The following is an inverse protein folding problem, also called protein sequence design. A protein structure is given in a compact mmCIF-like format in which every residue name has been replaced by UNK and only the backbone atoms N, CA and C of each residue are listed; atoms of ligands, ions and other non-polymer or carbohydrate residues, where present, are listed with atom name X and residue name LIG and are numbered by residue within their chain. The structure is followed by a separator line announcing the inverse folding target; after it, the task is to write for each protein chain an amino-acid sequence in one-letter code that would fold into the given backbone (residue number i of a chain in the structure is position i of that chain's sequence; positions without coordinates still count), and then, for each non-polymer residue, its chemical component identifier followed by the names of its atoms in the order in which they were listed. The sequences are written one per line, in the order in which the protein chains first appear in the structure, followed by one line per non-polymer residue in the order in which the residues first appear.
data_IF_784971645179
#
_entry.id   IF_784971645179
#
_cell.length_a   1.000
_cell.length_b   1.000
_cell.length_c   1.000
_cell.angle_alpha   90.00
_cell.angle_beta   90.00
_cell.angle_gamma   90.00
#
_symmetry.space_group_name_H-M   'P 1'
#
loop_
_entity.id
_entity.type
_entity.pdbx_description
1 polymer ?
#
# COMPACT_ATOMS: atom_id res chain seq x y z
N UNK A 1 -17.52 -4.76 1.62
CA UNK A 1 -15.78 -4.63 1.65
C UNK A 1 -15.48 -6.10 0.51
N UNK A 2 -14.89 -5.80 -0.65
CA UNK A 2 -14.44 -7.13 -1.22
C UNK A 2 -13.20 -7.64 -1.28
N UNK A 3 -12.96 -8.42 -0.63
CA UNK A 3 -11.42 -8.87 -1.23
C UNK A 3 -10.73 -9.16 -3.02
N UNK A 4 -9.75 -9.15 -2.95
CA UNK A 4 -9.45 -9.13 -4.32
C UNK A 4 -8.19 -9.01 -4.48
N UNK A 5 -7.84 -9.78 -6.05
CA UNK A 5 -5.99 -9.33 -5.81
C UNK A 5 -5.70 -8.02 -6.49
N UNK A 6 -4.90 -7.54 -6.24
CA UNK A 6 -4.12 -6.04 -6.75
C UNK A 6 -4.27 -6.22 -7.53
N UNK A 7 -4.53 -4.62 -8.41
CA UNK A 7 -4.70 -4.41 -9.61
C UNK A 7 -3.02 -4.00 -9.99
N UNK A 8 -2.55 -3.78 -11.18
CA UNK A 8 -0.91 -4.24 -11.51
C UNK A 8 -0.60 -2.67 -11.03
N UNK A 9 -1.44 -1.55 -11.41
CA UNK A 9 -1.09 0.19 -10.69
C UNK A 9 -0.80 -0.46 -8.67
N UNK A 10 -1.39 -1.34 -8.28
CA UNK A 10 -0.75 -1.46 -7.28
C UNK A 10 0.19 -2.18 -7.03
N UNK A 11 0.58 -3.51 -7.30
CA UNK A 11 1.67 -3.78 -7.39
C UNK A 11 2.92 -3.10 -7.57
N UNK A 12 2.41 -2.29 -8.87
CA UNK A 12 4.14 -1.65 -8.64
C UNK A 12 4.64 -0.37 -7.58
N UNK A 13 3.17 -0.06 -7.02
CA UNK A 13 3.58 0.97 -5.68
C UNK A 13 3.70 -0.06 -4.41
N UNK A 14 3.71 -1.02 -4.45
CA UNK A 14 3.70 -2.04 -3.10
C UNK A 14 5.28 -2.48 -3.82
N UNK A 15 5.93 -2.77 -4.70
CA UNK A 15 6.68 -3.31 -4.77
C UNK A 15 7.81 -2.32 -4.93
N UNK A 16 7.69 -1.15 -5.13
CA UNK A 16 8.53 0.10 -4.96
C UNK A 16 8.91 0.55 -3.47
N UNK A 17 7.29 0.29 -2.89
CA UNK A 17 7.70 0.18 -1.34
C UNK A 17 8.09 -0.52 -0.47
N UNK A 18 8.21 -1.69 -0.90
CA UNK A 18 8.79 -3.38 -0.31
C UNK A 18 10.32 -3.23 -0.27
N UNK A 19 11.04 -2.75 -1.86
CA UNK A 19 12.72 -2.21 -2.11
C UNK A 19 12.89 -1.67 -1.22
N UNK A 20 12.11 -0.52 -0.86
CA UNK A 20 12.69 0.56 -0.23
C UNK A 20 12.46 0.75 1.29
N UNK A 21 11.84 -0.30 1.63
CA UNK A 21 11.23 -0.96 2.84
C UNK A 21 12.85 -1.20 3.48
N UNK A 22 12.52 -0.75 5.43
CA UNK A 22 13.59 -0.57 5.72
C UNK A 22 13.80 -2.39 6.50
N UNK A 23 12.94 -3.01 6.49
CA UNK A 23 13.03 -4.35 6.94
C UNK A 23 12.88 -5.45 5.53
N UNK A 24 13.11 -6.45 5.49
CA UNK A 24 13.03 -7.31 4.42
C UNK A 24 11.74 -8.20 4.27
N UNK A 25 11.29 -8.00 2.84
CA UNK A 25 9.60 -8.74 3.17
C UNK A 25 9.44 -10.17 1.94
N UNK A 26 8.95 -11.42 2.83
CA UNK A 26 9.37 -12.27 1.90
C UNK A 26 9.37 -12.24 -0.23
N UNK A 27 9.99 -13.20 -0.40
CA UNK A 27 9.51 -12.63 -2.10
C UNK A 27 8.44 -13.38 -3.02
N UNK A 28 7.62 -14.18 -2.41
CA UNK A 28 6.26 -14.68 -2.43
C UNK A 28 4.68 -13.79 -2.41
N UNK A 29 5.00 -12.74 -1.65
CA UNK A 29 3.78 -11.77 -1.54
C UNK A 29 3.14 -11.62 -2.52
N UNK A 30 3.88 -11.52 -3.69
CA UNK A 30 2.89 -10.83 -4.86
C UNK A 30 1.90 -12.12 -5.77
N UNK A 31 2.55 -13.17 -4.99
CA UNK A 31 1.59 -14.47 -5.65
C UNK A 31 0.21 -14.21 -4.81
N UNK A 32 0.58 -14.36 -3.61
CA UNK A 32 -0.32 -14.38 -2.41
C UNK A 32 -0.52 -13.55 -1.67
N UNK A 33 -0.55 -12.55 -2.44
CA UNK A 33 -1.27 -11.20 -1.51
C UNK A 33 -3.14 -10.78 -1.90
N UNK A 34 -3.78 -10.63 -1.16
CA UNK A 34 -5.40 -9.83 -1.04
C UNK A 34 -5.50 -8.60 -0.99
N UNK A 35 -6.42 -8.22 -1.17
CA UNK A 35 -6.04 -6.66 -0.76
C UNK A 35 -7.30 -6.38 -0.65
N UNK A 36 -8.15 -5.58 0.25
CA UNK A 36 -9.29 -5.23 0.64
C UNK A 36 -9.20 -3.20 0.57
N UNK A 37 -9.92 -2.95 -0.10
CA UNK A 37 -10.09 -1.33 -0.14
C UNK A 37 -10.92 -1.20 1.08
N UNK A 38 -10.02 0.24 1.71
CA UNK A 38 -10.43 0.67 2.75
C UNK A 38 -11.51 2.05 2.77
N UNK A 39 -12.62 1.83 3.52
CA UNK A 39 -13.21 3.29 3.12
C UNK A 39 -13.00 4.80 3.40
N UNK A 40 -12.30 5.17 2.94
CA UNK A 40 -11.16 6.68 3.34
C UNK A 40 -11.98 7.14 1.79
N UNK A 41 -12.58 7.49 1.79
CA UNK A 41 -13.05 8.36 0.19
C UNK A 41 -12.13 8.62 -1.10
N UNK A 42 -12.02 7.01 -1.41
CA UNK A 42 -11.68 6.41 -2.54
C UNK A 42 -9.77 6.99 -2.66
N UNK A 43 -9.83 7.52 -2.32
CA UNK A 43 -8.29 7.47 -1.70
C UNK A 43 -7.30 6.56 -2.00
N UNK A 44 -7.76 5.49 -2.14
CA UNK A 44 -6.85 4.17 -2.72
C UNK A 44 -6.41 3.25 -1.45
N UNK A 45 -6.23 3.60 -0.04
CA UNK A 45 -5.81 2.91 0.94
C UNK A 45 -6.49 1.27 0.93
N UNK A 46 -5.33 0.48 1.49
CA UNK A 46 -5.63 -0.59 1.12
C UNK A 46 -5.42 -1.18 2.34
N UNK A 47 -6.72 -2.66 3.01
CA UNK A 47 -6.22 -3.88 3.89
C UNK A 47 -5.28 -4.84 2.97
N UNK A 48 -4.38 -5.57 3.82
CA UNK A 48 -3.61 -6.48 3.04
C UNK A 48 -3.05 -7.85 4.08
N UNK A 49 -3.31 -9.08 3.17
CA UNK A 49 -3.37 -9.86 3.80
C UNK A 49 -2.44 -11.21 2.70
N UNK A 50 -1.77 -12.26 3.28
CA UNK A 50 -1.88 -13.01 2.48
C UNK A 50 -3.24 -13.87 2.30
N UNK A 51 -3.20 -15.08 1.21
CA UNK A 51 -4.43 -15.22 0.67
C UNK A 51 -4.60 -16.83 2.00
N UNK A 52 -3.58 -17.19 2.51
CA UNK A 52 -2.76 -18.41 3.10
C UNK A 52 -3.22 -18.05 4.40
N UNK A 53 -3.64 -16.78 5.44
CA UNK A 53 -3.56 -16.72 6.51
C UNK A 53 -5.12 -15.87 6.89
N UNK A 54 -5.81 -16.73 8.02
CA UNK A 54 -6.75 -16.69 8.19
C UNK A 54 -6.55 -16.14 9.66
N UNK A 55 -5.82 -14.69 10.55
CA UNK A 55 -5.84 -14.33 11.79
C UNK A 55 -6.46 -12.79 11.49
N UNK A 56 -7.58 -12.84 12.14
CA UNK A 56 -8.88 -11.75 12.26
C UNK A 56 -8.63 -10.86 13.28
N UNK A 57 -7.38 -10.96 14.02
CA UNK A 57 -6.97 -9.99 15.59
C UNK A 57 -5.78 -9.38 15.15
N UNK A 58 -5.47 -8.83 13.64
CA UNK A 58 -4.07 -8.56 13.54
C UNK A 58 -4.24 -7.03 14.24
N UNK A 59 -2.94 -6.64 14.52
CA UNK A 59 -2.38 -5.40 15.12
C UNK A 59 -1.74 -4.63 14.41
N UNK A 60 -1.88 -3.32 14.04
CA UNK A 60 -0.46 -2.31 13.80
C UNK A 60 0.28 -2.59 14.22
N UNK A 61 1.58 -2.83 13.55
CA UNK A 61 3.15 -2.93 14.44
C UNK A 61 4.03 -1.76 13.91
N UNK A 62 4.57 -1.02 13.27
CA UNK A 62 5.08 -0.33 12.50
C UNK A 62 5.10 0.18 10.80
N UNK A 63 5.26 1.54 10.20
CA UNK A 63 5.07 1.66 9.08
C UNK A 63 6.85 1.13 8.54
N UNK A 64 7.01 0.63 7.77
CA UNK A 64 8.58 0.09 7.12
C UNK A 64 8.52 0.97 5.94
N UNK A 65 8.14 1.53 5.14
CA UNK A 65 8.19 2.14 3.94
C UNK A 65 7.37 3.40 3.19
N UNK A 66 7.89 4.23 2.83
CA UNK A 66 6.88 5.95 2.56
C UNK A 66 7.33 6.46 1.07
N UNK A 67 6.67 6.50 0.59
CA UNK A 67 7.33 7.09 -0.80
C UNK A 67 5.61 8.18 -1.30
N UNK A 68 6.27 9.56 -2.01
CA UNK A 68 5.97 10.59 -2.45
C UNK A 68 5.86 10.39 -4.12
N UNK A 69 3.90 10.77 -4.36
CA UNK A 69 3.74 11.03 -6.06
C UNK A 69 3.02 11.79 -6.66
N UNK A 70 2.63 12.52 -7.19
CA UNK A 70 1.45 13.30 -7.21
C UNK A 70 0.74 12.43 -8.44
N UNK A 71 -0.67 13.17 -7.86
CA UNK A 71 -1.61 12.50 -8.85
C UNK A 71 -1.89 13.28 -10.06
N UNK A 72 -2.61 12.50 -11.50
CA UNK A 72 -2.89 13.28 -12.70
C UNK A 72 -3.31 14.41 -12.32
N UNK A 73 -4.38 15.32 -11.22
CA UNK A 73 -4.74 16.41 -11.30
C UNK A 73 -3.44 17.16 -10.40
N UNK A 74 -2.29 16.86 -10.32
CA UNK A 74 -1.44 17.83 -9.67
C UNK A 74 -1.54 18.11 -8.31
N UNK A 75 -2.20 17.04 -7.26
CA UNK A 75 -2.22 17.16 -6.01
C UNK A 75 -1.08 15.81 -5.69
N UNK A 76 -0.54 16.41 -4.43
CA UNK A 76 0.44 15.36 -3.54
C UNK A 76 0.11 14.28 -3.24
N UNK A 77 0.60 13.10 -3.07
CA UNK A 77 -0.04 11.68 -2.51
C UNK A 77 1.21 11.28 -1.94
N UNK A 78 0.85 10.65 -0.44
CA UNK A 78 2.01 10.04 0.48
C UNK A 78 1.41 8.76 0.91
N UNK A 79 1.81 7.73 0.39
CA UNK A 79 1.76 6.24 0.05
C UNK A 79 2.94 5.64 1.27
N UNK A 80 1.95 4.49 2.21
CA UNK A 80 2.86 4.53 3.43
C UNK A 80 2.54 2.80 3.32
N UNK A 81 3.61 2.28 3.77
CA UNK A 81 3.51 0.91 3.45
C UNK A 81 3.54 0.07 5.42
N UNK A 82 2.66 -0.60 6.06
CA UNK A 82 2.88 -0.87 7.22
C UNK A 82 2.61 -2.60 7.05
N UNK A 83 3.64 -2.88 8.56
CA UNK A 83 3.42 -3.91 8.69
C UNK A 83 2.16 -4.57 10.19
N UNK A 84 1.60 -6.00 10.39
CA UNK A 84 1.39 -6.30 11.54
C UNK A 84 2.43 -5.91 12.77
N UNK A 85 1.89 -6.51 14.09
CA UNK A 85 3.11 -6.90 14.99
C UNK A 85 3.81 -8.40 14.93
N UNK A 86 3.04 -9.25 13.76
CA UNK A 86 3.72 -10.71 13.60
C UNK A 86 4.72 -10.26 12.56
N UNK A 87 5.31 -8.77 11.81
CA UNK A 87 6.12 -8.78 10.86
C UNK A 87 5.61 -9.51 9.07
N UNK A 88 3.69 -9.28 9.40
CA UNK A 88 3.36 -9.42 7.85
C UNK A 88 2.67 -8.15 7.19
N UNK A 89 2.91 -8.23 6.20
CA UNK A 89 2.03 -7.08 5.06
C UNK A 89 0.75 -6.88 5.89
N UNK A 90 0.04 -5.86 6.04
CA UNK A 90 -0.71 -5.25 6.62
C UNK A 90 -1.70 -3.97 6.23
N UNK A 91 -1.42 -2.42 5.45
CA UNK A 91 -1.81 -1.90 5.23
C UNK A 91 -0.94 -1.09 4.41
N UNK A 92 -1.68 -0.72 3.23
CA UNK A 92 -1.25 0.06 2.10
C UNK A 92 -2.01 1.69 2.71
N UNK A 93 -1.27 2.36 3.22
CA UNK A 93 -2.03 4.01 3.62
C UNK A 93 -1.92 4.94 2.41
N UNK A 94 -2.79 5.78 1.80
CA UNK A 94 -2.83 6.30 0.80
C UNK A 94 -3.24 7.93 1.25
N UNK A 95 -2.69 8.93 1.30
CA UNK A 95 -3.21 9.81 1.74
C UNK A 95 -3.37 10.92 0.22
N UNK A 96 -4.15 11.11 0.23
CA UNK A 96 -4.17 12.77 -1.13
C UNK A 96 -3.88 14.01 -0.16
N UNK A 97 -3.70 14.66 -0.39
CA UNK A 97 -3.26 15.61 0.48
C UNK A 97 -4.84 16.59 0.65
N UNK A 98 -5.33 17.03 -0.57
CA UNK A 98 -6.41 18.18 -0.56
C UNK A 98 -7.92 16.54 0.23
N UNK A 99 -7.33 15.34 0.62
CA UNK A 99 -8.35 14.66 0.77
C UNK A 99 -9.73 13.95 -0.56
N UNK A 100 -9.13 14.23 -1.68
CA UNK A 100 -9.68 14.21 -2.85
C UNK A 100 -9.54 12.69 -3.47
N UNK A 101 -10.51 12.05 -4.10
CA UNK A 101 -10.67 10.78 -4.55
C UNK A 101 -8.64 10.81 -4.94
N UNK A 102 -8.45 9.35 -5.63
CA UNK A 102 -7.04 9.01 -5.97
C UNK A 102 -7.79 8.98 -7.66
N UNK A 103 -7.23 9.67 -8.51
CA UNK A 103 -7.36 9.47 -9.68
C UNK A 103 -6.72 8.46 -10.60
N UNK A 104 -4.78 8.52 -10.14
CA UNK A 104 -4.03 7.44 -10.69
C UNK A 104 -3.03 7.21 -9.89
N UNK A 105 -2.72 6.29 -9.95
CA UNK A 105 -0.93 5.52 -9.77
C UNK A 105 0.25 5.81 -10.53
N UNK A 106 1.10 6.71 -10.43
CA UNK A 106 1.55 6.87 -11.75
C UNK A 106 2.28 5.36 -12.09
N UNK A 107 3.09 5.19 -13.34
CA UNK A 107 3.97 4.27 -13.75
C UNK A 107 5.17 4.07 -12.81
N UNK A 108 6.02 5.45 -12.83
CA UNK A 108 7.23 5.56 -11.77
C UNK A 108 7.21 6.42 -10.51
N UNK A 109 8.16 6.26 -9.71
CA UNK A 109 7.93 6.86 -8.55
C UNK A 109 9.59 6.98 -8.77
N UNK A 110 9.63 8.57 -8.37
CA UNK A 110 10.23 9.00 -7.82
C UNK A 110 11.33 8.99 -6.19
N UNK A 111 12.20 8.14 -6.48
CA UNK A 111 13.14 8.23 -5.13
C UNK A 111 13.59 9.27 -4.53
N UNK A 112 13.79 10.42 -5.69
CA UNK A 112 14.67 11.66 -4.67
C UNK A 112 13.52 12.42 -4.13
N UNK A 113 11.92 12.48 -4.25
CA UNK A 113 10.65 13.44 -4.09
C UNK A 113 10.95 13.50 -1.96
N UNK A 114 11.20 12.31 -1.15
CA UNK A 114 11.55 12.78 -0.26
C UNK A 114 12.73 12.77 0.87
#
# INVERSE_FOLDING_TARGET
MQNRKMTQCEERLLEFLINKASIKVTGDWKENLIVSPMDDGNMGSLYLSLSNEMDTKRLFGEQISECHFVDSDGIDVIASLNIDKNGKLFELDIWKTDYTPLKRIPKKFDTNML
#
